data_IF_162422494333
#
_entry.id   IF_162422494333
#
_cell.length_a   1.000
_cell.length_b   1.000
_cell.length_c   1.000
_cell.angle_alpha   90.00
_cell.angle_beta   90.00
_cell.angle_gamma   90.00
#
_symmetry.space_group_name_H-M   'P 1'
#
loop_
_entity.id
_entity.type
_entity.pdbx_description
1 polymer ?
#
# COMPACT_ATOMS: atom_id res chain seq x y z
N UNK A 1 13.94 -34.22 -18.42
CA UNK A 1 15.05 -32.91 -17.72
C UNK A 1 15.57 -31.92 -17.77
N UNK A 2 15.59 -31.35 -18.96
CA UNK A 2 16.00 -30.10 -19.22
C UNK A 2 15.25 -28.92 -19.27
N UNK A 3 13.96 -29.43 -19.52
CA UNK A 3 12.66 -28.23 -19.56
C UNK A 3 12.47 -27.73 -17.79
N UNK A 4 12.37 -28.25 -16.81
CA UNK A 4 12.84 -28.22 -15.31
C UNK A 4 13.88 -27.25 -15.16
N UNK A 5 14.88 -27.62 -15.70
CA UNK A 5 16.56 -26.99 -15.21
C UNK A 5 16.19 -25.73 -16.10
N UNK A 6 15.77 -25.49 -17.46
CA UNK A 6 15.49 -24.35 -17.46
C UNK A 6 14.62 -22.94 -17.24
N UNK A 7 13.21 -23.87 -16.92
CA UNK A 7 12.33 -22.65 -15.86
C UNK A 7 12.55 -22.70 -14.57
N UNK A 8 13.65 -23.21 -14.09
CA UNK A 8 14.07 -22.84 -12.50
C UNK A 8 15.53 -21.95 -12.89
N UNK A 9 15.86 -22.14 -13.50
CA UNK A 9 17.05 -20.72 -13.79
C UNK A 9 16.55 -19.45 -14.21
N UNK A 10 15.35 -19.41 -15.64
CA UNK A 10 14.89 -18.52 -15.94
C UNK A 10 14.06 -17.54 -14.53
N UNK A 11 13.46 -18.71 -13.71
CA UNK A 11 12.51 -17.95 -12.54
C UNK A 11 13.56 -16.99 -11.37
N UNK A 12 14.93 -17.89 -11.62
CA UNK A 12 16.03 -17.76 -10.84
C UNK A 12 16.68 -16.24 -10.97
N UNK A 13 16.41 -16.21 -12.37
CA UNK A 13 17.22 -14.80 -13.09
C UNK A 13 16.11 -13.77 -12.52
N UNK A 14 14.66 -13.86 -13.12
CA UNK A 14 13.91 -13.14 -12.62
C UNK A 14 13.61 -12.08 -10.94
N UNK A 15 13.94 -13.38 -10.48
CA UNK A 15 13.71 -13.19 -8.36
C UNK A 15 15.11 -12.34 -8.68
N UNK A 16 16.27 -12.78 -8.94
CA UNK A 16 17.52 -11.78 -8.67
C UNK A 16 17.04 -10.55 -8.98
N UNK A 17 16.73 -10.49 -10.09
CA UNK A 17 16.38 -8.95 -10.79
C UNK A 17 15.51 -8.12 -9.75
N UNK A 18 14.19 -8.52 -9.64
CA UNK A 18 13.35 -8.02 -8.94
C UNK A 18 13.84 -7.62 -7.07
N UNK A 19 14.69 -8.50 -6.83
CA UNK A 19 15.25 -8.51 -5.38
C UNK A 19 15.81 -7.39 -5.43
N UNK A 20 16.66 -6.83 -6.45
CA UNK A 20 17.42 -5.65 -5.85
C UNK A 20 16.54 -4.64 -5.78
N UNK A 21 15.69 -4.29 -6.74
CA UNK A 21 14.77 -3.15 -7.14
C UNK A 21 13.72 -3.13 -5.29
N UNK A 22 12.98 -4.24 -5.40
CA UNK A 22 12.12 -4.40 -4.11
C UNK A 22 13.30 -3.82 -3.08
N UNK A 23 14.34 -4.54 -2.53
CA UNK A 23 15.13 -3.96 -1.55
C UNK A 23 15.42 -2.16 -1.71
N UNK A 24 15.67 -1.39 -2.62
CA UNK A 24 15.70 -0.51 -3.16
C UNK A 24 14.45 0.56 -2.62
N UNK A 25 12.94 -0.40 -2.89
CA UNK A 25 11.70 0.00 -2.70
C UNK A 25 11.65 0.17 -1.27
N UNK A 26 12.06 -0.62 -0.57
CA UNK A 26 11.36 -1.24 0.72
C UNK A 26 12.42 0.08 1.96
N UNK A 27 13.80 0.19 1.07
CA UNK A 27 14.60 1.56 1.98
C UNK A 27 14.14 2.59 1.45
N UNK A 28 13.68 3.13 0.82
CA UNK A 28 13.17 4.20 0.20
C UNK A 28 11.93 4.26 1.24
N UNK A 29 11.39 3.48 0.84
CA UNK A 29 9.59 3.12 2.08
C UNK A 29 9.84 3.37 3.89
N UNK A 30 10.52 3.01 3.77
CA UNK A 30 11.39 2.79 5.30
C UNK A 30 11.71 4.54 5.72
N UNK A 31 12.72 4.78 4.75
CA UNK A 31 13.12 6.02 4.76
C UNK A 31 11.71 7.10 4.86
N UNK A 32 10.78 7.02 3.98
CA UNK A 32 9.60 7.96 4.21
C UNK A 32 8.94 7.99 5.29
N UNK A 33 8.92 6.72 5.77
CA UNK A 33 8.06 6.27 7.09
C UNK A 33 8.68 6.83 8.31
N UNK A 34 10.14 6.65 8.27
CA UNK A 34 11.06 7.82 9.45
C UNK A 34 10.39 9.19 9.17
N UNK A 35 10.55 9.82 8.21
CA UNK A 35 10.15 11.31 8.20
C UNK A 35 8.98 11.36 7.59
N UNK A 36 7.93 10.51 7.82
CA UNK A 36 6.46 11.26 7.82
C UNK A 36 6.14 10.35 9.56
N UNK A 37 6.61 11.61 10.48
CA UNK A 37 5.97 11.69 12.14
C UNK A 37 4.69 10.74 12.14
N UNK A 38 4.43 9.56 12.61
CA UNK A 38 3.63 9.20 13.32
C UNK A 38 2.09 10.52 13.73
N UNK A 39 2.32 11.64 14.65
CA UNK A 39 1.55 12.03 15.18
C UNK A 39 0.96 13.53 13.69
N UNK A 40 1.47 13.47 12.60
CA UNK A 40 0.98 13.99 11.10
C UNK A 40 -0.39 12.56 10.78
N UNK A 41 0.35 11.77 10.37
CA UNK A 41 -0.44 10.66 10.00
C UNK A 41 -1.50 10.30 10.98
N UNK A 42 -1.54 10.56 12.37
CA UNK A 42 -2.80 10.33 13.50
C UNK A 42 -3.49 11.40 12.95
N UNK A 43 -3.62 12.64 12.67
CA UNK A 43 -4.18 13.69 12.65
C UNK A 43 -4.73 13.85 11.55
N UNK A 44 -4.06 13.80 9.99
CA UNK A 44 -4.64 13.54 8.85
C UNK A 44 -5.46 12.47 8.51
N UNK A 45 -5.13 11.10 8.87
CA UNK A 45 -5.49 10.03 8.50
C UNK A 45 -6.54 8.82 9.54
N UNK A 46 -6.22 9.68 10.48
CA UNK A 46 -6.92 8.81 11.94
C UNK A 46 -8.63 9.94 12.43
N UNK A 47 -7.90 11.21 12.15
CA UNK A 47 -9.42 12.12 12.21
C UNK A 47 -10.32 12.23 11.53
N UNK A 48 -11.20 11.50 11.40
CA UNK A 48 -12.80 11.04 10.54
C UNK A 48 -13.30 10.71 9.71
N UNK A 49 -14.49 10.78 8.78
CA UNK A 49 -15.30 10.06 7.98
C UNK A 49 -14.78 9.33 6.88
N UNK A 50 -14.08 10.66 5.91
CA UNK A 50 -14.21 10.51 4.47
C UNK A 50 -12.85 11.09 4.31
N UNK A 51 -12.36 12.30 5.21
CA UNK A 51 -10.76 12.96 4.55
C UNK A 51 -10.07 12.07 4.70
N UNK A 52 -9.79 11.25 5.87
CA UNK A 52 -8.72 10.62 5.70
C UNK A 52 -8.18 9.18 4.85
N UNK A 53 -10.07 8.24 4.16
CA UNK A 53 -9.81 7.69 3.22
C UNK A 53 -9.48 8.44 1.61
N UNK A 54 -10.00 9.38 1.32
CA UNK A 54 -10.02 10.39 0.11
C UNK A 54 -8.21 10.43 0.12
N UNK A 55 -7.50 11.12 1.30
CA UNK A 55 -6.22 11.31 1.43
C UNK A 55 -5.06 9.92 1.21
N UNK A 56 -5.48 8.96 1.70
CA UNK A 56 -4.82 7.65 1.65
C UNK A 56 -4.98 7.55 0.24
N UNK A 57 -6.06 6.64 -0.37
CA UNK A 57 -6.39 6.59 -1.84
C UNK A 57 -5.53 7.77 -2.63
N UNK A 58 -5.24 9.11 -2.40
CA UNK A 58 -4.32 9.96 -2.92
C UNK A 58 -3.21 9.88 -3.23
N UNK A 59 -2.27 9.19 -1.63
CA UNK A 59 -1.48 8.80 -1.56
C UNK A 59 -0.48 7.84 -1.94
N UNK A 60 -1.84 6.19 -2.46
CA UNK A 60 -1.48 5.28 -2.67
C UNK A 60 -1.15 5.05 -4.44
N UNK A 61 -2.09 6.53 -5.21
CA UNK A 61 -1.67 6.72 -6.39
C UNK A 61 -0.46 6.87 -7.06
N UNK A 62 0.67 7.74 -6.48
CA UNK A 62 2.11 7.85 -7.12
C UNK A 62 3.22 6.54 -6.23
N UNK A 63 2.31 5.70 -5.49
CA UNK A 63 3.07 4.42 -4.67
C UNK A 63 2.87 2.83 -5.70
N UNK A 64 3.81 3.04 -6.71
CA UNK A 64 3.61 2.00 -7.57
C UNK A 64 4.76 0.40 -6.59
N UNK A 65 3.50 0.23 -5.16
CA UNK A 65 3.16 -1.26 -4.70
C UNK A 65 3.05 -2.42 -5.45
N UNK A 66 3.59 -3.12 -5.25
CA UNK A 66 2.71 -4.40 -5.38
C UNK A 66 2.02 -4.98 -4.18
N UNK A 67 1.02 -5.95 -4.36
CA UNK A 67 0.77 -7.01 -2.85
C UNK A 67 1.93 -7.16 -1.85
N UNK A 68 2.65 -7.71 -2.60
CA UNK A 68 4.19 -7.96 -1.54
C UNK A 68 4.53 -6.64 -0.64
N UNK A 69 4.40 -5.44 -0.97
CA UNK A 69 4.45 -4.56 -0.65
C UNK A 69 3.59 -3.83 0.00
N UNK A 70 2.71 -3.83 -0.29
CA UNK A 70 1.39 -2.77 0.40
C UNK A 70 0.96 -3.13 1.52
N UNK A 71 1.13 -4.88 1.73
CA UNK A 71 0.74 -5.20 2.87
C UNK A 71 1.53 -4.59 4.29
N UNK A 72 2.71 -4.63 4.50
CA UNK A 72 3.30 -4.08 5.35
C UNK A 72 3.16 -2.71 5.61
N UNK A 73 3.32 -2.28 4.53
CA UNK A 73 2.47 -0.32 4.45
C UNK A 73 1.70 0.04 5.15
N UNK A 74 0.41 -0.67 5.01
CA UNK A 74 -1.03 -1.14 5.39
C UNK A 74 -0.97 -1.29 7.09
N UNK A 75 -0.45 -2.56 7.42
CA UNK A 75 -0.16 -2.77 8.71
C UNK A 75 0.28 -1.28 9.36
N UNK A 76 1.63 -0.80 8.65
CA UNK A 76 2.27 0.07 9.80
C UNK A 76 1.57 1.38 9.82
N UNK A 77 0.59 2.01 8.80
CA UNK A 77 -0.06 2.84 8.54
C UNK A 77 -0.75 2.84 9.69
N UNK A 78 -1.65 1.27 10.10
CA UNK A 78 -2.49 0.80 11.16
C UNK A 78 -1.78 1.43 12.10
N UNK A 79 -0.93 0.81 12.34
CA UNK A 79 -0.26 1.49 13.33
C UNK A 79 0.35 2.77 14.39
N UNK A 80 0.35 3.43 12.81
CA UNK A 80 0.37 5.02 12.99
C UNK A 80 -0.73 5.63 13.57
N UNK A 81 -1.79 4.80 13.87
CA UNK A 81 -2.91 5.39 13.78
C UNK A 81 -4.31 5.80 13.01
N UNK A 82 -3.96 5.23 12.32
CA UNK A 82 -4.81 5.66 10.86
C UNK A 82 -6.13 4.84 10.66
N UNK A 83 -7.29 4.90 10.05
CA UNK A 83 -8.55 4.65 10.19
C UNK A 83 -8.88 3.13 9.31
N UNK A 84 -9.24 2.50 9.83
CA UNK A 84 -9.44 1.03 9.05
C UNK A 84 -10.27 1.39 7.41
N UNK A 85 -10.73 2.27 7.60
CA UNK A 85 -11.12 2.60 5.80
C UNK A 85 -9.85 3.13 5.38
N UNK A 86 -9.17 3.82 5.91
CA UNK A 86 -7.91 4.79 5.36
C UNK A 86 -7.12 3.96 4.80
N UNK A 87 -6.37 2.71 5.71
CA UNK A 87 -5.38 1.49 5.25
C UNK A 87 -6.27 0.41 3.92
N UNK A 88 -7.68 0.21 3.98
CA UNK A 88 -8.47 -0.55 2.72
C UNK A 88 -8.17 0.42 1.89
N UNK A 89 -8.77 1.61 1.78
CA UNK A 89 -8.85 2.18 0.39
C UNK A 89 -7.23 2.60 0.10
N UNK A 90 -6.26 2.84 0.52
CA UNK A 90 -4.73 2.76 0.58
C UNK A 90 -4.27 1.11 -0.49
N UNK A 91 -4.59 0.38 0.18
CA UNK A 91 -4.81 -1.34 0.07
C UNK A 91 -5.19 -1.26 -1.74
N UNK A 92 -6.65 -0.63 -1.79
CA UNK A 92 -7.68 -0.98 -2.46
C UNK A 92 -6.88 -0.30 -4.19
N UNK A 93 -6.31 1.16 -3.36
CA UNK A 93 -6.20 2.10 -4.72
C UNK A 93 -4.43 2.31 -5.47
N UNK A 94 -3.84 1.25 -4.16
CA UNK A 94 -2.35 1.26 -4.82
C UNK A 94 -1.86 0.42 -6.14
N UNK A 95 -2.59 -0.66 -5.84
CA UNK A 95 -2.49 -1.66 -7.47
C UNK A 95 -3.28 -1.23 -8.29
N UNK A 96 -4.30 -0.46 -8.31
CA UNK A 96 -5.45 0.08 -9.10
C UNK A 96 -5.05 1.75 -10.37
N UNK A 97 -4.56 2.24 -9.38
CA UNK A 97 -3.80 3.62 -10.05
C UNK A 97 -2.06 3.52 -10.03
N UNK A 98 -1.11 2.10 -9.98
CA UNK A 98 -0.34 2.02 -10.51
C UNK A 98 0.67 2.53 -11.42
N UNK A 99 1.18 3.54 -11.61
CA UNK A 99 2.25 4.16 -12.60
C UNK A 99 2.84 3.42 -14.12
N UNK A 100 3.23 1.98 -13.33
CA UNK A 100 2.85 0.24 -14.50
C UNK A 100 1.80 0.45 -15.13
N UNK A 101 0.59 0.29 -14.02
CA UNK A 101 -0.61 -0.33 -14.93
C UNK A 101 -1.12 0.78 -16.34
N UNK A 102 -0.97 2.21 -15.69
CA UNK A 102 -0.91 2.94 -16.65
C UNK A 102 0.00 3.21 -18.07
N UNK A 103 0.87 3.03 -17.49
CA UNK A 103 1.93 2.75 -18.64
C UNK A 103 1.88 1.84 -19.53
N UNK A 104 1.46 0.35 -18.96
CA UNK A 104 1.31 -0.81 -19.56
C UNK A 104 -0.25 -0.33 -20.91
N UNK A 105 -1.52 -0.07 -19.94
CA UNK A 105 -2.51 0.78 -20.77
C UNK A 105 -2.56 1.62 -21.94
N UNK A 106 -1.45 2.80 -21.77
CA UNK A 106 -1.56 3.40 -22.85
C UNK A 106 -0.34 2.84 -23.67
N UNK A 107 0.70 2.26 -23.54
CA UNK A 107 1.00 1.33 -24.38
C UNK A 107 0.41 0.31 -25.29
N UNK A 108 -0.69 -0.22 -25.06
CA UNK A 108 -1.67 -1.01 -25.71
C UNK A 108 -2.93 -0.94 -25.76
N UNK A 109 -3.99 0.02 -25.30
CA UNK A 109 -4.88 0.40 -25.40
C UNK A 109 -5.40 1.93 -25.31
N UNK A 110 -5.92 2.48 -26.45
CA UNK A 110 -6.12 3.65 -26.38
C UNK A 110 -6.60 4.47 -25.10
N UNK A 111 -5.75 5.72 -24.94
CA UNK A 111 -6.18 6.59 -24.29
C UNK A 111 -7.20 7.09 -22.93
N UNK A 112 -8.25 6.18 -23.76
CA UNK A 112 -9.09 6.62 -23.59
C UNK A 112 -9.73 5.56 -22.40
N UNK A 113 -9.01 4.51 -22.58
CA UNK A 113 -9.17 3.18 -21.05
C UNK A 113 -8.14 3.46 -20.23
N UNK A 114 -7.34 4.17 -20.63
CA UNK A 114 -6.48 4.60 -19.67
C UNK A 114 -6.54 5.47 -18.58
N UNK A 115 -7.39 6.11 -18.59
CA UNK A 115 -8.08 6.63 -17.55
C UNK A 115 -8.94 6.61 -17.01
N UNK A 116 -10.27 5.87 -17.46
CA UNK A 116 -11.94 5.39 -16.79
C UNK A 116 -10.81 4.52 -16.10
N UNK A 117 -9.59 3.56 -15.88
CA UNK A 117 -9.66 2.28 -15.18
C UNK A 117 -9.20 2.79 -13.79
N UNK A 118 -8.42 3.42 -13.49
CA UNK A 118 -7.60 4.67 -12.49
C UNK A 118 -8.61 5.44 -12.04
N UNK A 119 -9.75 5.93 -12.69
CA UNK A 119 -10.56 6.62 -11.98
C UNK A 119 -12.37 5.86 -11.53
N UNK A 120 -12.19 5.09 -12.25
CA UNK A 120 -13.31 3.90 -11.49
C UNK A 120 -13.09 2.88 -10.42
N UNK A 121 -11.81 2.83 -10.24
CA UNK A 121 -11.38 1.98 -9.17
C UNK A 121 -10.72 3.29 -8.69
N UNK A 122 -10.17 4.58 -8.21
CA UNK A 122 -10.49 5.06 -7.21
C UNK A 122 -11.74 5.77 -6.53
N UNK A 123 -12.24 5.70 -7.19
CA UNK A 123 -14.57 5.80 -6.87
C UNK A 123 -14.53 4.87 -6.32
N UNK A 124 -14.14 3.33 -6.76
CA UNK A 124 -14.30 1.99 -5.65
C UNK A 124 -13.55 1.78 -4.34
N UNK A 125 -12.48 2.09 -4.45
CA UNK A 125 -11.79 2.37 -3.17
C UNK A 125 -12.29 3.46 -2.27
N UNK A 126 -12.41 4.50 -2.85
CA UNK A 126 -13.16 5.48 -2.20
C UNK A 126 -14.31 5.28 -1.30
N UNK A 127 -15.18 4.64 -2.07
CA UNK A 127 -16.62 3.93 -1.38
C UNK A 127 -16.37 2.95 -0.67
N UNK A 128 -15.82 1.95 -1.03
CA UNK A 128 -15.44 1.17 -0.21
C UNK A 128 -14.62 1.04 1.12
N UNK A 129 -14.23 2.63 1.37
CA UNK A 129 -13.83 3.23 2.86
C UNK A 129 -14.34 3.77 3.01
N UNK A 130 -15.59 4.52 2.77
CA UNK A 130 -16.29 5.68 3.48
C UNK A 130 -17.30 4.25 3.93
N UNK A 131 -17.45 3.32 3.00
CA UNK A 131 -18.44 1.85 3.56
C UNK A 131 -17.86 1.32 4.66
N UNK A 132 -16.82 1.14 4.73
CA UNK A 132 -15.84 0.55 6.05
C UNK A 132 -16.34 1.51 7.22
N UNK A 133 -15.88 3.36 6.95
CA UNK A 133 -15.64 3.88 7.83
C UNK A 133 -17.22 4.12 8.94
N UNK A 134 -18.44 4.11 7.86
CA UNK A 134 -19.74 3.67 8.16
C UNK A 134 -20.49 2.39 8.88
N UNK A 135 -19.84 1.35 8.40
CA UNK A 135 -20.67 0.36 8.64
C UNK A 135 -20.00 -0.62 8.90
N UNK A 136 -18.10 -0.80 8.48
CA UNK A 136 -17.27 -1.72 9.48
C UNK A 136 -17.10 -1.82 10.86
N UNK A 137 -17.04 -2.69 11.80
CA UNK A 137 -16.46 -2.69 13.09
C UNK A 137 -14.67 -2.60 12.76
N UNK A 138 -14.74 -1.79 13.68
CA UNK A 138 -13.06 -1.09 14.04
C UNK A 138 -12.32 -2.50 13.58
N UNK A 139 -11.32 -3.09 13.05
CA UNK A 139 -10.63 -4.36 12.92
C UNK A 139 -9.58 -4.14 14.11
N UNK A 140 -9.39 -4.57 14.69
CA UNK A 140 -7.97 -4.29 15.85
C UNK A 140 -7.09 -3.79 15.09
N UNK A 141 -5.93 -3.25 15.50
CA UNK A 141 -4.86 -3.01 14.82
C UNK A 141 -4.03 -4.64 14.98
N UNK A 142 -2.86 -5.06 14.16
CA UNK A 142 -2.48 -6.05 14.13
C UNK A 142 -1.47 -5.60 15.35
N UNK A 143 -1.61 -6.37 16.53
CA UNK A 143 -0.55 -5.98 17.63
C UNK A 143 0.50 -6.84 17.36
N UNK A 144 1.42 -6.05 17.44
CA UNK A 144 3.06 -6.67 17.77
C UNK A 144 3.40 -6.98 19.31
N UNK A 145 3.30 -7.89 19.63
CA UNK A 145 4.07 -8.01 21.05
C UNK A 145 4.77 -6.22 21.38
N UNK A 146 4.15 -5.58 21.75
CA UNK A 146 5.21 -4.84 22.67
C UNK A 146 6.61 -5.41 22.78
N UNK A 147 7.85 -4.74 22.69
CA UNK A 147 9.00 -5.00 22.89
C UNK A 147 9.26 -4.95 24.26
N UNK A 148 9.50 -5.98 25.51
CA UNK A 148 9.13 -5.69 26.83
C UNK A 148 9.83 -4.07 27.20
N UNK A 149 8.76 -3.67 27.88
CA UNK A 149 10.22 -2.20 28.48
C UNK A 149 10.85 -2.81 29.10
N UNK A 150 11.91 -2.68 28.62
CA UNK A 150 13.13 -2.40 29.74
C UNK A 150 12.88 -1.37 30.36
N UNK A 151 12.36 -2.74 31.83
CA UNK A 151 12.39 -1.90 33.48
C UNK A 151 14.47 -0.99 33.10
N UNK A 152 13.94 0.34 33.15
CA UNK A 152 14.87 0.82 33.48
C UNK A 152 15.17 1.47 35.04
N UNK A 153 15.78 0.35 35.70
CA UNK A 153 15.73 0.29 37.22
C UNK A 153 16.75 -0.05 37.77
N UNK A 154 17.80 0.06 38.06
CA UNK A 154 18.80 -0.82 38.93
C UNK A 154 20.23 -0.53 38.88
#
# INVERSE_FOLDING_TARGET
MNMVYEILKESWHIYLDVSVYMLFGFLVAGILYVFFKADKIKRYLGTGKIKPVFLSALFGIPIPLCSCGVVPVATGLKKQGANDGAALAFMIATPESGVDSIAISYAMLDPVMTIIRPVAGFFTAVCTGIAQNYWGKSTPAPSIPSPPLKETGG
#
